data_IF_313799957230
#
_entry.id   IF_313799957230
#
_cell.length_a   1.000
_cell.length_b   1.000
_cell.length_c   1.000
_cell.angle_alpha   90.00
_cell.angle_beta   90.00
_cell.angle_gamma   90.00
#
_symmetry.space_group_name_H-M   'P 1'
#
loop_
_entity.id
_entity.type
_entity.pdbx_description
1 polymer ?
#
# COMPACT_ATOMS: atom_id res chain seq x y z
N UNK A 1 -20.52 -56.10 60.49
CA UNK A 1 -19.86 -55.46 61.31
C UNK A 1 -18.11 -55.24 60.87
N UNK A 2 -17.23 -54.57 60.26
CA UNK A 2 -17.22 -52.96 60.92
C UNK A 2 -16.75 -51.93 59.64
N UNK A 3 -17.11 -51.06 59.09
CA UNK A 3 -16.89 -49.62 59.28
C UNK A 3 -15.83 -49.25 60.05
N UNK A 4 -14.85 -48.61 59.28
CA UNK A 4 -13.81 -47.43 59.65
C UNK A 4 -13.87 -46.48 58.54
N UNK A 5 -13.83 -44.91 59.08
CA UNK A 5 -14.02 -43.52 58.28
C UNK A 5 -12.80 -43.21 58.02
N UNK A 6 -12.77 -42.74 56.96
CA UNK A 6 -12.02 -41.32 56.97
C UNK A 6 -12.50 -40.10 55.86
N UNK A 7 -12.75 -39.32 56.83
CA UNK A 7 -13.21 -37.71 55.90
C UNK A 7 -11.99 -36.88 55.55
N UNK A 8 -12.18 -36.20 54.66
CA UNK A 8 -11.41 -35.11 54.26
C UNK A 8 -11.68 -34.27 52.84
N UNK A 9 -12.47 -34.23 52.39
CA UNK A 9 -12.52 -33.02 51.51
C UNK A 9 -11.79 -32.06 52.20
N UNK A 10 -10.88 -31.24 51.71
CA UNK A 10 -10.17 -29.81 51.82
C UNK A 10 -9.39 -29.47 50.53
N UNK A 11 -10.44 -28.57 49.86
CA UNK A 11 -10.47 -26.93 49.06
C UNK A 11 -9.01 -26.69 48.71
N UNK A 12 -8.88 -26.61 47.37
CA UNK A 12 -7.40 -25.47 46.73
C UNK A 12 -7.40 -24.15 47.48
N UNK A 13 -5.96 -23.76 47.64
CA UNK A 13 -5.92 -22.50 48.02
C UNK A 13 -5.90 -21.65 46.95
N UNK A 14 -6.42 -20.27 47.39
CA UNK A 14 -6.31 -18.83 46.24
C UNK A 14 -5.13 -18.70 45.83
N UNK A 15 -4.39 -19.12 44.79
CA UNK A 15 -3.03 -18.46 44.37
C UNK A 15 -2.87 -16.75 44.32
N UNK A 16 -3.15 -15.55 45.01
CA UNK A 16 -2.96 -14.62 44.93
C UNK A 16 -3.12 -13.44 43.53
N UNK A 17 -4.10 -13.01 42.75
CA UNK A 17 -4.32 -11.98 41.84
C UNK A 17 -3.50 -11.21 41.82
N UNK A 18 -2.67 -10.78 42.10
CA UNK A 18 -1.12 -9.56 42.25
C UNK A 18 0.18 -10.06 41.55
N UNK A 19 0.09 -11.37 41.31
CA UNK A 19 1.42 -12.16 40.75
C UNK A 19 0.79 -12.35 39.44
N UNK A 20 -0.13 -12.53 38.75
CA UNK A 20 -0.50 -12.08 37.45
C UNK A 20 -0.79 -10.96 36.57
N UNK A 21 -1.02 -10.09 37.30
CA UNK A 21 -0.87 -8.34 36.93
C UNK A 21 0.42 -7.72 36.28
N UNK A 22 1.66 -8.09 37.42
CA UNK A 22 2.71 -7.67 37.62
C UNK A 22 3.36 -8.49 36.36
N UNK A 23 3.42 -9.39 35.77
CA UNK A 23 3.39 -9.80 34.24
C UNK A 23 3.03 -10.07 33.27
N UNK A 24 1.57 -9.49 33.22
CA UNK A 24 1.11 -8.92 32.00
C UNK A 24 1.80 -7.81 31.97
N UNK A 25 1.87 -6.74 32.93
CA UNK A 25 2.19 -5.31 32.50
C UNK A 25 3.64 -5.38 32.30
N UNK A 26 4.46 -5.86 32.63
CA UNK A 26 5.68 -6.06 32.09
C UNK A 26 6.01 -6.04 30.63
N UNK A 27 4.80 -7.57 30.31
CA UNK A 27 5.49 -8.46 28.74
C UNK A 27 4.20 -7.41 27.50
N UNK A 28 3.54 -6.33 28.00
CA UNK A 28 2.96 -5.21 27.45
C UNK A 28 4.35 -4.01 27.77
N UNK A 29 4.93 -3.55 28.15
CA UNK A 29 5.98 -2.85 28.53
C UNK A 29 7.45 -3.31 27.71
N UNK A 30 8.00 -4.49 27.52
CA UNK A 30 8.38 -4.93 26.88
C UNK A 30 8.24 -5.30 25.22
N UNK A 31 6.60 -5.83 25.01
CA UNK A 31 6.51 -5.78 23.63
C UNK A 31 6.04 -3.95 22.97
N UNK A 32 5.59 -2.63 24.06
CA UNK A 32 6.23 -1.86 23.33
C UNK A 32 7.16 -1.33 23.16
N UNK A 33 8.12 -1.80 23.69
CA UNK A 33 9.82 -1.25 23.57
C UNK A 33 10.25 -1.89 22.42
N UNK A 34 9.77 -3.11 21.68
CA UNK A 34 10.57 -3.57 20.91
C UNK A 34 10.01 -2.86 19.68
N UNK A 35 8.57 -2.61 19.35
CA UNK A 35 8.09 -1.46 18.02
C UNK A 35 8.49 -0.71 17.85
N UNK A 36 9.24 0.14 18.82
CA UNK A 36 10.45 1.63 18.43
C UNK A 36 11.38 1.56 17.79
N UNK A 37 12.60 0.05 17.76
CA UNK A 37 13.57 -0.14 16.96
C UNK A 37 13.04 -0.13 15.62
N UNK A 38 12.01 -0.49 15.08
CA UNK A 38 11.29 -0.40 13.33
C UNK A 38 11.14 0.85 12.45
N UNK A 39 11.62 2.09 14.01
CA UNK A 39 11.29 3.02 12.96
C UNK A 39 13.21 3.54 12.40
N UNK A 40 12.93 2.63 11.02
CA UNK A 40 13.85 3.34 9.92
C UNK A 40 13.57 4.93 9.94
N UNK A 41 15.11 5.21 9.88
CA UNK A 41 15.20 6.75 9.40
C UNK A 41 14.20 6.53 7.99
N UNK A 42 13.24 7.59 8.14
CA UNK A 42 12.91 8.26 6.54
C UNK A 42 13.99 9.08 6.08
N UNK A 43 15.27 8.37 5.47
CA UNK A 43 15.99 9.15 4.87
C UNK A 43 14.87 10.02 3.53
N UNK A 44 15.37 11.79 4.60
CA UNK A 44 14.53 12.31 3.99
C UNK A 44 15.01 12.77 2.20
N UNK A 45 14.62 12.79 1.58
CA UNK A 45 15.11 12.66 0.12
C UNK A 45 15.28 14.50 0.05
N UNK A 46 16.43 14.44 -0.41
CA UNK A 46 17.54 15.51 -0.79
C UNK A 46 16.76 16.37 -1.91
N UNK A 47 16.73 17.75 -1.69
CA UNK A 47 16.19 18.82 -3.12
C UNK A 47 16.32 17.92 -4.33
N UNK A 48 17.53 17.96 -4.89
CA UNK A 48 17.71 17.35 -5.61
C UNK A 48 17.29 16.05 -6.04
N UNK A 49 16.99 15.03 -5.17
CA UNK A 49 16.34 13.80 -5.09
C UNK A 49 14.92 13.98 -6.02
N UNK A 50 14.49 14.62 -5.01
CA UNK A 50 12.71 15.00 -5.09
C UNK A 50 13.04 15.41 -6.35
N UNK A 51 13.66 16.81 -7.10
CA UNK A 51 13.25 17.13 -8.81
C UNK A 51 14.17 16.04 -9.74
N UNK A 52 14.34 15.35 -9.11
CA UNK A 52 14.97 14.29 -10.34
C UNK A 52 13.25 13.35 -10.74
N UNK A 53 13.11 12.68 -8.89
CA UNK A 53 11.72 12.20 -9.29
C UNK A 53 10.38 12.48 -9.96
N UNK A 54 10.58 13.89 -9.53
CA UNK A 54 9.26 15.02 -10.11
C UNK A 54 9.48 14.96 -11.40
N UNK A 55 10.65 15.08 -12.55
CA UNK A 55 10.85 15.20 -13.62
C UNK A 55 10.34 13.71 -14.38
N UNK A 56 11.43 12.41 -13.87
CA UNK A 56 10.84 11.42 -14.13
C UNK A 56 9.51 10.89 -14.25
N UNK A 57 8.62 11.53 -12.93
CA UNK A 57 7.21 10.55 -12.53
C UNK A 57 6.61 11.39 -14.09
N UNK A 58 6.76 13.27 -14.17
CA UNK A 58 6.13 14.08 -15.22
C UNK A 58 6.61 12.83 -16.55
N UNK A 59 7.87 12.58 -17.20
CA UNK A 59 8.09 11.75 -18.45
C UNK A 59 7.52 10.77 -18.49
N UNK A 60 7.26 9.69 -17.41
CA UNK A 60 6.04 8.23 -17.43
C UNK A 60 5.65 8.88 -17.61
N UNK A 61 4.81 9.23 -16.84
CA UNK A 61 3.17 9.67 -17.13
C UNK A 61 2.92 10.25 -18.24
N UNK A 62 4.00 11.25 -18.93
CA UNK A 62 3.85 11.45 -20.73
C UNK A 62 3.57 10.06 -21.46
N UNK A 63 4.56 9.32 -21.52
CA UNK A 63 4.99 7.95 -21.99
C UNK A 63 3.43 7.07 -21.78
N UNK A 64 2.81 7.21 -20.70
CA UNK A 64 1.59 6.26 -20.73
C UNK A 64 0.34 7.17 -21.69
N UNK A 65 0.23 8.32 -21.00
CA UNK A 65 -0.43 9.11 -21.65
C UNK A 65 -0.49 8.85 -23.42
N UNK A 66 0.43 9.10 -24.32
CA UNK A 66 0.83 9.02 -24.96
C UNK A 66 0.05 7.07 -25.80
N UNK A 67 0.83 6.27 -24.72
CA UNK A 67 0.57 5.08 -25.46
C UNK A 67 -1.51 4.58 -25.37
N UNK A 68 -1.92 5.49 -24.37
CA UNK A 68 -3.55 5.51 -24.28
C UNK A 68 -4.14 6.35 -25.51
N UNK A 69 -3.38 7.44 -25.70
CA UNK A 69 -3.74 8.05 -26.87
C UNK A 69 -3.64 7.26 -28.11
N UNK A 70 -2.75 6.19 -28.24
CA UNK A 70 -2.39 5.34 -29.56
C UNK A 70 -3.30 4.33 -29.67
N UNK A 71 -3.81 3.48 -28.35
CA UNK A 71 -5.40 2.59 -28.00
C UNK A 71 -6.45 2.94 -28.32
N UNK A 72 -6.60 4.57 -27.95
CA UNK A 72 -8.08 5.01 -27.69
C UNK A 72 -8.23 5.68 -29.22
N UNK A 73 -6.72 6.42 -29.84
CA UNK A 73 -7.20 7.58 -30.38
C UNK A 73 -7.93 8.36 -30.21
N UNK A 74 -8.20 8.99 -29.03
CA UNK A 74 -8.50 9.89 -28.79
C UNK A 74 -7.39 11.27 -28.56
N UNK A 75 -7.84 12.62 -28.69
CA UNK A 75 -6.40 13.69 -28.07
C UNK A 75 -5.86 13.38 -26.93
N UNK A 76 -4.94 13.61 -27.02
CA UNK A 76 -4.31 13.92 -25.93
C UNK A 76 -4.30 14.73 -24.54
N UNK A 77 -5.28 15.90 -24.90
CA UNK A 77 -5.90 16.54 -23.82
C UNK A 77 -7.05 16.01 -23.07
N UNK A 78 -7.56 14.82 -23.84
CA UNK A 78 -9.06 14.14 -23.61
C UNK A 78 -7.96 13.52 -22.22
N UNK A 79 -7.13 12.45 -22.91
CA UNK A 79 -6.82 11.31 -22.39
C UNK A 79 -6.00 12.19 -20.88
N UNK A 80 -5.24 13.16 -20.48
CA UNK A 80 -4.86 13.99 -19.90
C UNK A 80 -5.54 14.45 -18.75
N UNK A 81 -6.95 15.04 -19.00
CA UNK A 81 -8.30 15.17 -18.07
C UNK A 81 -8.71 13.82 -17.45
N UNK A 82 -8.31 12.71 -18.30
CA UNK A 82 -8.80 11.23 -17.83
C UNK A 82 -7.94 10.94 -16.74
N UNK A 83 -6.43 11.03 -16.56
CA UNK A 83 -5.33 10.86 -15.69
C UNK A 83 -5.87 11.42 -14.17
N UNK A 84 -5.59 10.71 -13.42
CA UNK A 84 -5.86 10.93 -12.19
C UNK A 84 -4.77 11.84 -11.51
N UNK A 85 -5.39 12.69 -10.56
CA UNK A 85 -4.10 13.87 -9.68
C UNK A 85 -3.04 12.73 -8.78
N UNK A 86 -1.96 13.04 -9.38
CA UNK A 86 -0.87 12.36 -8.97
C UNK A 86 -1.12 12.62 -6.96
N UNK A 87 -1.18 10.81 -6.64
CA UNK A 87 -1.62 10.73 -5.61
C UNK A 87 -1.70 8.65 -5.12
N UNK A 88 -2.15 8.48 -4.06
CA UNK A 88 -2.36 7.30 -4.11
C UNK A 88 -3.70 6.33 -4.36
N UNK A 89 -3.50 6.31 -5.91
CA UNK A 89 -4.00 5.72 -6.37
C UNK A 89 -3.96 4.61 -7.12
N UNK A 90 -4.51 3.41 -6.19
CA UNK A 90 -4.00 2.07 -6.91
C UNK A 90 -4.08 1.51 -7.75
N UNK A 91 -4.98 1.85 -8.72
CA UNK A 91 -5.70 1.60 -10.41
C UNK A 91 -6.13 2.40 -10.96
N UNK A 92 -4.80 2.86 -11.33
CA UNK A 92 -4.90 4.51 -12.29
C UNK A 92 -5.34 3.70 -13.92
N UNK A 93 -5.16 2.38 -14.72
CA UNK A 93 -5.58 1.94 -15.66
C UNK A 93 -7.43 2.17 -15.54
N UNK A 94 -7.49 1.42 -14.36
CA UNK A 94 -9.25 1.45 -14.14
C UNK A 94 -10.08 2.83 -14.33
N UNK A 95 -9.16 3.60 -13.41
CA UNK A 95 -9.40 4.95 -13.38
C UNK A 95 -9.41 5.69 -15.04
N UNK A 96 -8.58 5.79 -15.37
CA UNK A 96 -8.53 6.20 -16.82
C UNK A 96 -9.22 5.49 -17.59
N UNK A 97 -9.50 3.87 -17.85
CA UNK A 97 -10.56 3.58 -18.28
C UNK A 97 -11.72 4.41 -18.37
N UNK A 98 -12.33 3.97 -17.15
CA UNK A 98 -13.50 4.72 -16.60
C UNK A 98 -14.05 5.97 -16.75
N UNK A 99 -12.65 7.06 -16.87
CA UNK A 99 -12.90 8.40 -17.69
C UNK A 99 -13.28 8.67 -18.89
N UNK A 100 -12.67 7.69 -19.75
CA UNK A 100 -12.65 7.92 -21.18
C UNK A 100 -13.95 7.24 -21.77
N UNK A 101 -14.14 6.08 -20.96
CA UNK A 101 -15.48 5.64 -21.31
C UNK A 101 -16.86 6.83 -20.83
N UNK A 102 -16.82 7.64 -20.30
CA UNK A 102 -17.60 8.61 -19.55
C UNK A 102 -17.45 9.66 -20.65
N UNK A 103 -16.45 10.09 -21.31
CA UNK A 103 -16.30 11.20 -22.02
C UNK A 103 -16.32 10.62 -23.43
N UNK A 104 -16.39 9.39 -24.01
CA UNK A 104 -16.78 8.82 -25.02
C UNK A 104 -18.79 8.93 -25.17
N UNK A 105 -19.10 8.11 -24.36
CA UNK A 105 -19.89 7.90 -23.53
C UNK A 105 -20.46 6.79 -24.51
N UNK A 106 -19.37 5.82 -24.24
CA UNK A 106 -20.09 4.29 -25.08
C UNK A 106 -18.65 3.10 -24.30
N UNK A 107 -18.59 2.41 -24.32
CA UNK A 107 -18.02 1.05 -23.60
C UNK A 107 -16.59 0.92 -24.32
N UNK A 108 -15.23 1.08 -23.88
CA UNK A 108 -14.00 0.55 -24.46
C UNK A 108 -14.18 -0.89 -24.62
N UNK A 109 -13.70 -1.66 -25.54
CA UNK A 109 -13.43 -2.79 -25.97
C UNK A 109 -12.49 -3.60 -24.56
N UNK A 110 -12.62 -5.01 -24.10
CA UNK A 110 -11.94 -5.85 -23.15
C UNK A 110 -10.06 -5.31 -23.57
N UNK A 111 -9.84 -5.30 -24.98
CA UNK A 111 -8.74 -5.70 -25.79
C UNK A 111 -8.09 -4.23 -25.46
N UNK A 112 -9.06 -3.27 -25.61
CA UNK A 112 -8.48 -1.47 -25.22
C UNK A 112 -7.95 -1.57 -23.97
N UNK A 113 -9.54 -2.14 -22.86
CA UNK A 113 -8.86 -1.86 -21.38
C UNK A 113 -8.03 -2.55 -21.02
N UNK A 114 -7.60 -3.82 -21.66
CA UNK A 114 -6.18 -4.96 -21.64
C UNK A 114 -5.07 -4.26 -21.57
N UNK A 115 -5.22 -3.73 -22.55
CA UNK A 115 -4.02 -2.79 -23.21
C UNK A 115 -3.68 -1.37 -22.45
N UNK A 116 -4.89 -1.04 -21.99
CA UNK A 116 -4.81 0.26 -20.69
C UNK A 116 -3.92 -0.25 -20.28
N UNK A 117 -4.32 -1.81 -19.57
CA UNK A 117 -3.82 -1.85 -18.27
C UNK A 117 -2.40 -2.44 -18.34
N UNK A 118 -1.59 -3.13 -19.89
CA UNK A 118 -0.60 -3.35 -19.73
C UNK A 118 0.32 -1.94 -19.96
N UNK A 119 -0.19 -1.04 -20.47
CA UNK A 119 0.51 0.15 -20.22
C UNK A 119 0.62 0.47 -18.53
N UNK A 120 -0.36 0.19 -17.62
CA UNK A 120 -0.21 1.01 -16.44
C UNK A 120 0.83 0.42 -15.69
N UNK A 121 1.06 -0.95 -16.79
CA UNK A 121 1.84 -2.12 -15.49
C UNK A 121 3.47 -1.48 -16.07
N UNK A 122 3.94 -1.32 -17.10
CA UNK A 122 4.90 -0.02 -18.02
C UNK A 122 5.12 0.42 -16.73
N UNK A 123 4.05 1.54 -16.66
CA UNK A 123 4.19 2.68 -16.06
C UNK A 123 4.85 2.31 -14.53
N UNK A 124 3.73 1.28 -13.68
CA UNK A 124 4.50 1.32 -12.92
C UNK A 124 6.02 0.35 -12.43
N UNK A 125 6.23 -0.11 -13.71
CA UNK A 125 7.62 -0.41 -13.53
C UNK A 125 8.49 0.64 -13.68
N UNK A 126 8.45 1.20 -14.42
CA UNK A 126 9.39 2.25 -14.73
C UNK A 126 9.30 3.64 -13.65
N UNK A 127 8.39 3.57 -12.80
CA UNK A 127 8.27 4.38 -11.84
C UNK A 127 9.03 3.75 -10.39
N UNK A 128 9.38 2.55 -10.58
CA UNK A 128 9.68 1.63 -9.59
C UNK A 128 11.01 2.20 -10.12
N UNK A 129 11.29 1.63 -11.20
CA UNK A 129 13.33 1.64 -11.57
C UNK A 129 13.15 2.90 -11.18
N UNK A 130 12.81 4.46 -11.54
CA UNK A 130 13.34 5.78 -11.33
C UNK A 130 13.11 5.86 -10.10
N UNK A 131 12.29 5.59 -8.68
CA UNK A 131 12.52 5.56 -7.66
C UNK A 131 13.81 5.09 -7.16
N UNK A 132 14.29 3.37 -7.65
CA UNK A 132 15.48 3.19 -7.30
C UNK A 132 16.69 3.73 -7.49
N UNK A 133 16.72 4.48 -9.23
CA UNK A 133 17.55 5.48 -9.77
C UNK A 133 17.93 6.80 -8.66
N UNK A 134 16.64 7.31 -8.38
CA UNK A 134 17.16 8.29 -7.41
C UNK A 134 17.79 8.32 -6.25
N UNK A 135 17.72 7.36 -5.54
CA UNK A 135 18.39 7.11 -4.34
C UNK A 135 19.94 7.22 -5.24
N UNK A 136 20.54 7.10 -6.17
CA UNK A 136 21.76 7.29 -6.79
C UNK A 136 22.28 8.42 -7.45
N UNK A 137 21.46 9.67 -6.66
CA UNK A 137 21.38 10.90 -7.00
C UNK A 137 21.96 11.76 -6.36
#
# INVERSE_FOLDING_TARGET
MNADRSAGARLPQPLSLRRVFGAILMKFLLSLLACCCMLSPALAQTPAQAGFLKAETRRIDEQFVRRVVEITQLPASQVREAMPAAGRITETSARVAAAIEKQLGEALTDEQKQAIAQADEERRAALAAARVAAKNK
#
